data_IF_188299273156
#
_entry.id   IF_188299273156
#
_cell.length_a   1.000
_cell.length_b   1.000
_cell.length_c   1.000
_cell.angle_alpha   90.00
_cell.angle_beta   90.00
_cell.angle_gamma   90.00
#
_symmetry.space_group_name_H-M   'P 1'
#
loop_
_entity.id
_entity.type
_entity.pdbx_description
1 polymer ?
#
# COMPACT_ATOMS: atom_id res chain seq x y z
N UNK A 1 -6.96 -2.99 1.77
CA UNK A 1 -5.78 -3.31 1.70
C UNK A 1 -5.01 -2.83 0.37
N UNK A 2 -5.56 -2.30 -0.22
CA UNK A 2 -5.01 -1.73 -1.91
C UNK A 2 -4.18 -0.27 -1.51
N UNK A 3 -4.32 1.06 -0.74
CA UNK A 3 -3.42 1.27 -0.26
C UNK A 3 -2.00 1.54 -0.03
N UNK A 4 -1.92 0.24 1.02
CA UNK A 4 -1.30 -0.59 1.69
C UNK A 4 -0.30 -1.26 0.18
N UNK A 5 -0.78 -2.29 -0.16
CA UNK A 5 -0.02 -2.76 -1.31
C UNK A 5 0.38 -1.84 -2.32
N UNK A 6 -0.12 -0.49 -2.37
CA UNK A 6 0.78 0.23 -3.18
C UNK A 6 1.84 1.26 -2.11
N UNK A 7 2.24 1.42 -1.08
CA UNK A 7 2.82 1.75 0.42
C UNK A 7 3.88 0.72 0.34
N UNK A 8 3.53 -0.77 -0.01
CA UNK A 8 4.57 -1.79 -0.30
C UNK A 8 5.04 -1.51 -1.43
N UNK A 9 4.52 -0.68 -2.17
CA UNK A 9 5.37 -1.18 -3.47
C UNK A 9 5.00 -2.22 -4.51
N UNK A 10 3.89 -2.80 -4.33
CA UNK A 10 3.28 -3.74 -4.58
C UNK A 10 2.35 -3.74 -5.91
N UNK A 11 1.75 -2.35 -5.57
CA UNK A 11 0.69 -2.66 -6.52
C UNK A 11 1.18 -0.57 -7.29
N UNK A 12 0.94 -0.54 -8.59
CA UNK A 12 1.26 0.45 -9.37
C UNK A 12 0.22 1.98 -8.71
N UNK A 13 0.83 3.12 -8.80
CA UNK A 13 0.45 4.34 -8.14
C UNK A 13 -1.01 4.54 -8.74
N UNK A 14 -1.89 4.58 -7.41
CA UNK A 14 -3.00 5.27 -8.12
C UNK A 14 -3.77 3.69 -7.85
N UNK A 15 -3.72 2.37 -7.58
CA UNK A 15 -4.36 1.37 -7.37
C UNK A 15 -5.10 1.56 -6.17
N UNK A 16 -4.71 2.37 -5.08
CA UNK A 16 -5.59 2.60 -3.96
C UNK A 16 -6.50 3.65 -4.11
N UNK A 17 -6.32 4.78 -4.61
CA UNK A 17 -7.66 5.82 -4.81
C UNK A 17 -8.61 5.47 -6.15
N UNK A 18 -8.32 4.92 -7.10
CA UNK A 18 -8.55 5.09 -8.81
C UNK A 18 -10.32 4.32 -8.29
N UNK A 19 -10.90 5.03 -8.60
CA UNK A 19 -12.70 4.27 -8.66
C UNK A 19 -12.70 3.04 -9.59
N UNK A 20 -13.70 2.15 -9.18
CA UNK A 20 -14.12 1.02 -9.95
C UNK A 20 -14.78 1.22 -11.03
N UNK A 21 -15.08 1.95 -11.73
CA UNK A 21 -15.94 2.49 -12.28
C UNK A 21 -15.46 3.92 -13.47
N UNK A 22 -14.13 4.09 -13.01
CA UNK A 22 -13.54 5.42 -14.17
C UNK A 22 -12.47 4.72 -14.72
N UNK A 23 -13.00 5.55 -15.94
CA UNK A 23 -12.67 5.06 -17.40
C UNK A 23 -10.98 4.54 -17.71
N UNK A 24 -9.64 5.51 -16.44
CA UNK A 24 -8.75 5.12 -16.17
C UNK A 24 -8.55 4.00 -15.43
N UNK A 25 -9.47 2.79 -14.93
CA UNK A 25 -8.88 1.76 -14.59
C UNK A 25 -8.72 0.73 -15.49
N UNK A 26 -9.09 0.66 -16.88
CA UNK A 26 -8.73 -0.10 -17.61
C UNK A 26 -7.16 0.13 -18.07
N UNK A 27 -6.81 1.50 -17.97
CA UNK A 27 -5.53 1.67 -18.48
C UNK A 27 -4.74 0.98 -17.15
N UNK A 28 -5.22 1.91 -16.10
CA UNK A 28 -4.28 1.03 -14.70
C UNK A 28 -4.19 -0.77 -15.31
N UNK A 29 -5.40 -1.23 -15.61
CA UNK A 29 -4.93 -2.99 -15.48
C UNK A 29 -3.99 -3.27 -16.79
N UNK A 30 -3.96 -2.90 -17.62
CA UNK A 30 -3.13 -2.72 -18.91
C UNK A 30 -1.93 -2.16 -18.82
N UNK A 31 -1.47 -1.78 -18.05
CA UNK A 31 -0.03 -1.30 -17.02
C UNK A 31 0.19 -2.39 -16.46
N UNK A 32 -0.67 -2.66 -15.53
CA UNK A 32 -0.42 -3.85 -14.69
C UNK A 32 0.32 -5.14 -15.41
N UNK A 33 -0.52 -5.24 -16.29
CA UNK A 33 -0.36 -6.44 -17.63
C UNK A 33 0.96 -6.18 -18.31
N UNK A 34 1.48 -4.69 -18.35
CA UNK A 34 2.61 -5.02 -19.19
C UNK A 34 4.02 -4.96 -18.04
N UNK A 35 3.65 -4.41 -16.82
CA UNK A 35 4.72 -4.12 -16.02
C UNK A 35 4.97 -5.66 -15.52
N UNK A 36 3.87 -6.51 -14.88
CA UNK A 36 4.26 -8.04 -14.76
C UNK A 36 4.79 -9.43 -15.82
N UNK A 37 4.73 -8.63 -17.23
CA UNK A 37 5.74 -9.09 -18.52
C UNK A 37 6.83 -8.56 -18.43
N UNK A 38 7.30 -7.31 -18.47
CA UNK A 38 8.36 -6.75 -18.31
C UNK A 38 9.23 -7.43 -16.84
N UNK A 39 8.54 -7.18 -16.11
CA UNK A 39 9.38 -7.77 -14.56
C UNK A 39 9.80 -9.51 -14.67
N UNK A 40 9.36 -10.01 -15.15
CA UNK A 40 9.24 -11.54 -15.76
C UNK A 40 10.16 -11.60 -16.85
N UNK A 41 10.62 -10.82 -17.73
CA UNK A 41 11.30 -10.98 -18.59
C UNK A 41 12.93 -10.76 -18.25
N UNK A 42 12.70 -9.65 -17.48
CA UNK A 42 13.74 -9.20 -16.42
C UNK A 42 13.96 -10.16 -14.89
N UNK A 43 13.42 -10.55 -14.76
CA UNK A 43 13.87 -11.97 -14.47
C UNK A 43 14.54 -13.23 -14.85
N UNK A 44 13.92 -13.75 -15.63
CA UNK A 44 13.98 -14.62 -16.28
C UNK A 44 15.10 -15.06 -17.90
N UNK A 45 15.16 -13.36 -18.18
CA UNK A 45 15.99 -13.40 -19.24
C UNK A 45 17.23 -12.77 -18.84
N UNK A 46 17.31 -11.88 -17.94
CA UNK A 46 18.42 -10.68 -16.98
C UNK A 46 18.85 -11.69 -15.96
N UNK A 47 18.45 -12.56 -15.38
CA UNK A 47 18.77 -13.20 -14.01
C UNK A 47 18.62 -11.18 -12.57
N UNK A 48 18.03 -11.04 -13.23
CA UNK A 48 17.75 -9.43 -12.08
C UNK A 48 16.59 -9.91 -11.08
N UNK A 49 16.80 -10.43 -10.29
CA UNK A 49 16.47 -10.81 -8.87
C UNK A 49 15.71 -9.29 -7.75
N UNK A 50 15.90 -8.19 -8.56
CA UNK A 50 15.98 -7.09 -7.79
C UNK A 50 14.69 -6.54 -8.13
N UNK A 51 13.48 -7.39 -8.87
CA UNK A 51 12.35 -7.26 -9.60
C UNK A 51 11.20 -8.03 -8.74
N UNK A 52 12.02 -9.32 -7.40
CA UNK A 52 11.17 -10.27 -7.06
C UNK A 52 11.01 -9.51 -5.57
N UNK A 53 9.68 -9.99 -5.60
CA UNK A 53 8.61 -9.11 -4.58
C UNK A 53 9.32 -9.00 -2.99
N UNK A 54 10.05 -10.04 -2.92
CA UNK A 54 10.97 -9.81 -1.58
C UNK A 54 11.83 -8.78 -1.38
N UNK A 55 11.90 -8.21 -2.85
CA UNK A 55 13.77 -7.35 -2.86
C UNK A 55 12.55 -6.24 -3.26
N UNK A 56 11.36 -5.91 -3.33
CA UNK A 56 10.50 -4.70 -3.56
C UNK A 56 9.96 -4.23 -1.79
N UNK A 57 9.49 -5.90 -1.33
CA UNK A 57 8.79 -5.50 -0.06
C UNK A 57 9.62 -5.85 1.13
N UNK A 58 10.75 -4.42 1.23
CA UNK A 58 11.54 -4.56 2.50
C UNK A 58 11.12 -4.18 3.90
N UNK A 59 11.71 -4.15 4.65
CA UNK A 59 11.47 -3.77 6.32
C UNK A 59 11.29 -2.21 6.10
N UNK A 60 11.89 -1.54 5.04
CA UNK A 60 11.54 0.06 5.33
C UNK A 60 10.23 0.04 4.51
N UNK A 61 10.14 -0.81 3.52
CA UNK A 61 8.68 -0.68 2.62
C UNK A 61 7.51 -1.25 3.95
N UNK A 62 7.64 -2.22 4.91
CA UNK A 62 6.58 -2.61 5.51
C UNK A 62 6.83 -0.69 6.68
N UNK A 63 7.81 -0.63 7.04
CA UNK A 63 7.75 0.67 7.99
C UNK A 63 7.06 1.85 7.37
N UNK A 64 6.98 2.08 6.52
CA UNK A 64 6.56 3.34 5.44
C UNK A 64 4.79 2.74 5.23
N UNK A 65 4.96 1.14 4.91
CA UNK A 65 3.23 0.90 5.11
C UNK A 65 2.60 0.92 6.29
N UNK A 66 3.31 0.86 7.31
CA UNK A 66 2.82 1.00 8.94
C UNK A 66 2.21 2.20 8.94
N UNK A 67 3.20 3.08 8.89
CA UNK A 67 3.11 4.56 9.25
C UNK A 67 1.88 5.20 8.06
N UNK A 68 1.89 4.81 6.72
CA UNK A 68 0.43 5.48 5.94
C UNK A 68 -0.27 5.01 6.61
N UNK A 69 -0.73 3.58 7.48
CA UNK A 69 -2.41 3.03 7.46
C UNK A 69 -2.10 4.11 9.25
N UNK A 70 -1.50 3.75 10.17
CA UNK A 70 -1.84 4.65 11.31
C UNK A 70 -2.47 5.96 11.00
N UNK A 71 -1.02 6.92 9.60
CA UNK A 71 -1.53 8.02 9.59
C UNK A 71 -3.16 8.44 9.33
N UNK A 72 -3.38 6.98 8.19
CA UNK A 72 -5.23 7.24 7.45
C UNK A 72 -6.04 6.84 8.82
N UNK A 73 -5.57 6.45 9.47
CA UNK A 73 -6.88 5.64 10.81
C UNK A 73 -7.36 4.60 9.77
N UNK A 74 -6.06 3.64 9.71
CA UNK A 74 -6.56 2.04 9.17
C UNK A 74 -7.44 1.03 9.90
N UNK A 75 -8.21 0.32 9.36
CA UNK A 75 -8.34 -0.77 10.00
C UNK A 75 -7.86 -1.55 11.04
N UNK A 76 -8.18 -2.14 12.31
CA UNK A 76 -7.40 -2.50 13.25
C UNK A 76 -6.82 -4.35 12.30
N UNK A 77 -7.89 -4.75 11.08
CA UNK A 77 -7.23 -5.76 10.77
C UNK A 77 -6.62 -5.36 9.70
N UNK A 78 -5.98 -4.27 9.35
CA UNK A 78 -4.70 -4.14 8.29
C UNK A 78 -3.19 -4.36 9.01
N UNK A 79 -3.20 -3.82 10.20
CA UNK A 79 -2.19 -4.76 11.59
C UNK A 79 -1.43 -6.08 11.16
N UNK A 80 -2.97 -6.86 11.13
CA UNK A 80 -3.19 -8.42 11.11
C UNK A 80 -2.38 -8.99 10.07
N UNK A 81 -2.69 -8.49 8.95
CA UNK A 81 -2.81 -8.60 6.97
C UNK A 81 -0.77 -7.95 7.09
N UNK A 82 -0.64 -7.04 7.79
CA UNK A 82 0.71 -6.72 7.30
C UNK A 82 1.98 -7.83 8.35
N UNK A 83 1.28 -7.77 9.63
CA UNK A 83 2.19 -8.51 10.46
C UNK A 83 2.26 -9.87 9.31
N UNK A 84 1.31 -10.51 9.24
CA UNK A 84 1.19 -11.57 8.66
C UNK A 84 1.68 -11.91 6.74
N UNK A 85 1.80 -10.77 6.33
CA UNK A 85 2.62 -10.82 5.08
C UNK A 85 4.37 -10.24 5.54
N UNK A 86 4.81 -9.44 6.35
CA UNK A 86 6.08 -9.57 6.97
C UNK A 86 6.78 -10.98 6.98
N UNK A 87 5.66 -11.71 8.17
CA UNK A 87 6.46 -13.25 8.13
C UNK A 87 6.26 -13.86 7.00
N UNK A 88 5.50 -13.64 5.91
CA UNK A 88 5.92 -14.73 4.80
C UNK A 88 6.95 -14.25 3.81
N UNK A 89 7.17 -12.91 4.19
CA UNK A 89 8.29 -12.01 3.53
C UNK A 89 9.45 -12.57 4.50
N UNK A 90 9.82 -13.23 5.52
CA UNK A 90 10.75 -13.35 6.38
C UNK A 90 11.53 -12.06 6.94
N UNK A 91 10.59 -10.98 7.48
CA UNK A 91 11.45 -9.93 7.49
C UNK A 91 10.79 -9.94 9.08
N UNK A 92 11.37 -9.72 9.74
CA UNK A 92 11.90 -9.03 11.55
C UNK A 92 10.96 -8.06 11.94
N UNK A 93 9.75 -7.81 11.38
CA UNK A 93 8.90 -6.79 11.63
C UNK A 93 7.14 -7.30 12.82
N UNK A 94 7.34 -6.81 14.14
CA UNK A 94 6.93 -7.37 15.08
C UNK A 94 5.59 -6.04 15.49
N UNK A 95 5.01 -6.22 16.64
CA UNK A 95 3.87 -5.32 16.99
C UNK A 95 4.92 -3.86 18.14
N UNK A 96 6.01 -4.40 18.43
CA UNK A 96 7.35 -3.32 18.68
C UNK A 96 7.71 -2.69 17.78
N UNK A 97 7.30 -2.61 16.31
CA UNK A 97 7.59 -1.82 15.59
C UNK A 97 6.59 -0.82 15.45
N UNK A 98 5.17 -1.16 16.20
CA UNK A 98 4.12 -0.47 16.04
C UNK A 98 3.96 1.08 17.03
N UNK A 99 4.44 0.70 18.20
CA UNK A 99 4.78 1.20 19.26
C UNK A 99 6.00 2.40 18.96
N UNK A 100 6.46 2.28 18.05
CA UNK A 100 7.33 3.09 17.93
C UNK A 100 7.13 4.28 16.85
N UNK A 101 6.36 3.95 15.53
CA UNK A 101 5.77 4.61 14.48
C UNK A 101 4.47 5.24 15.07
N UNK A 102 3.52 5.20 16.16
CA UNK A 102 2.46 6.05 16.79
C UNK A 102 2.88 7.17 16.90
N UNK A 103 4.17 7.56 17.93
CA UNK A 103 4.71 8.91 18.46
C UNK A 103 5.02 9.35 17.45
N UNK A 104 5.19 9.06 15.96
CA UNK A 104 5.85 10.15 14.89
C UNK A 104 4.35 10.58 14.16
N UNK A 105 3.42 9.72 13.81
CA UNK A 105 2.41 9.53 13.23
C UNK A 105 1.17 10.40 13.65
N UNK A 106 1.21 11.69 13.73
CA UNK A 106 -0.10 12.62 13.96
C UNK A 106 -1.19 11.54 12.64
N UNK A 107 -1.80 11.27 13.69
CA UNK A 107 -3.27 10.84 12.39
C UNK A 107 -3.93 11.86 11.97
N UNK A 108 -3.75 11.90 10.45
CA UNK A 108 -4.47 12.70 9.56
C UNK A 108 -5.77 11.81 9.34
N UNK A 109 -7.09 12.34 9.63
CA UNK A 109 -7.79 11.66 10.10
C UNK A 109 -8.75 11.50 8.17
N UNK A 110 -8.32 10.26 7.98
CA UNK A 110 -8.55 9.83 6.40
C UNK A 110 -9.60 8.87 6.35
N UNK A 111 -10.88 8.72 7.08
CA UNK A 111 -11.68 7.65 6.30
C UNK A 111 -12.77 7.65 7.28
N UNK A 112 -13.00 8.10 8.63
CA UNK A 112 -13.68 7.71 9.40
C UNK A 112 -14.26 9.26 10.38
N UNK A 113 -15.47 9.01 9.81
CA UNK A 113 -16.31 10.41 10.61
C UNK A 113 -16.21 10.28 12.42
N UNK A 114 -15.66 11.07 13.00
CA UNK A 114 -16.59 11.37 13.75
C UNK A 114 -17.34 11.97 13.22
N UNK A 115 -18.66 11.34 14.58
CA UNK A 115 -20.30 11.78 14.47
C UNK A 115 -20.96 13.48 14.12
N UNK A 116 -19.29 14.26 14.03
CA UNK A 116 -19.67 15.52 13.19
C UNK A 116 -18.74 16.15 12.54
N UNK A 117 -17.69 14.83 11.84
CA UNK A 117 -16.85 15.38 10.81
C UNK A 117 -17.47 14.98 9.51
N UNK A 118 -17.83 15.59 8.04
CA UNK A 118 -18.11 15.18 6.74
C UNK A 118 -16.86 14.65 6.30
N UNK A 119 -17.34 13.16 6.57
CA UNK A 119 -16.41 11.73 6.21
C UNK A 119 -16.01 12.27 4.79
N UNK A 120 -14.62 12.22 4.15
CA UNK A 120 -13.69 12.04 3.48
C UNK A 120 -13.92 10.59 2.80
N UNK A 121 -14.49 9.97 1.90
CA UNK A 121 -14.58 8.87 1.35
C UNK A 121 -13.42 8.83 -0.01
N UNK A 122 -13.15 7.91 -0.32
CA UNK A 122 -11.78 7.75 -1.33
C UNK A 122 -12.38 8.22 -2.59
N UNK A 123 -13.54 8.52 -2.96
CA UNK A 123 -14.33 9.11 -3.85
C UNK A 123 -13.19 10.89 -4.01
N UNK A 124 -13.39 11.13 -2.79
CA UNK A 124 -13.13 12.50 -2.29
C UNK A 124 -11.59 12.70 -2.62
N UNK A 125 -10.60 11.52 -2.07
CA UNK A 125 -9.07 11.38 -2.49
C UNK A 125 -8.53 11.92 -3.91
N UNK A 126 -9.57 10.96 -4.69
CA UNK A 126 -9.48 10.68 -6.16
C UNK A 126 -9.51 12.61 -6.87
N UNK A 127 -10.76 13.67 -6.33
CA UNK A 127 -10.49 14.86 -6.73
C UNK A 127 -9.21 15.71 -6.28
N UNK A 128 -8.84 15.20 -4.98
CA UNK A 128 -7.28 15.60 -4.80
C UNK A 128 -5.66 15.57 -5.70
N UNK A 129 -5.66 14.13 -5.47
CA UNK A 129 -4.41 13.45 -6.50
C UNK A 129 -4.68 13.33 -8.17
N UNK A 130 -5.21 14.27 -8.68
CA UNK A 130 -5.36 14.99 -10.31
C UNK A 130 -4.83 16.37 -10.30
#
# INVERSE_FOLDING_TARGET
MNCLTEALGLALPGNGSLLATHSLRRELFLEAGRTIVSLAKRRYEQDDDSVLPRSIATKAAFENAMSLDIAMGGSTNTILHLLAAANEAEIDFKMAAIDKTKDVSKTICWGRGDSDAKGFIIQDSNEIAI
#
